data_IF_443146882205
#
_entry.id   IF_443146882205
#
_cell.length_a   1.000
_cell.length_b   1.000
_cell.length_c   1.000
_cell.angle_alpha   90.00
_cell.angle_beta   90.00
_cell.angle_gamma   90.00
#
_symmetry.space_group_name_H-M   'P 1'
#
loop_
_entity.id
_entity.type
_entity.pdbx_description
1 polymer ?
#
# COMPACT_ATOMS: atom_id res chain seq x y z
N UNK A 1 -17.95 21.24 3.69
CA UNK A 1 -18.87 20.13 4.04
C UNK A 1 -18.79 19.40 4.71
N UNK A 2 -17.53 18.48 4.04
CA UNK A 2 -17.20 17.56 5.00
C UNK A 2 -16.48 17.91 6.67
N UNK A 3 -15.48 19.01 6.80
CA UNK A 3 -15.43 19.80 7.56
C UNK A 3 -16.13 20.24 8.37
N UNK A 4 -17.37 21.06 7.82
CA UNK A 4 -18.64 20.89 8.96
C UNK A 4 -19.18 19.94 9.29
N UNK A 5 -19.37 18.71 8.57
CA UNK A 5 -20.26 17.23 9.08
C UNK A 5 -18.80 16.78 10.19
N UNK A 6 -17.83 17.08 10.22
CA UNK A 6 -16.44 16.11 10.95
C UNK A 6 -16.70 17.16 12.79
N UNK A 7 -16.44 18.54 12.37
CA UNK A 7 -16.89 19.62 13.47
C UNK A 7 -18.44 19.25 14.17
N UNK A 8 -19.49 19.14 13.33
CA UNK A 8 -20.44 18.71 14.10
C UNK A 8 -20.83 17.06 14.70
N UNK A 9 -20.24 16.24 14.21
CA UNK A 9 -20.32 14.75 14.67
C UNK A 9 -19.23 14.82 16.17
N UNK A 10 -18.37 15.82 16.09
CA UNK A 10 -17.36 16.28 17.45
C UNK A 10 -18.01 16.46 18.88
N UNK A 11 -19.56 17.33 18.01
CA UNK A 11 -20.44 18.57 18.68
C UNK A 11 -21.07 17.67 19.84
N UNK A 12 -21.54 16.51 19.70
CA UNK A 12 -22.90 15.74 20.18
C UNK A 12 -22.53 15.58 21.28
N UNK A 13 -22.86 16.55 22.95
CA UNK A 13 -22.97 16.20 23.83
C UNK A 13 -24.48 15.51 24.18
N UNK A 14 -24.04 14.76 25.27
CA UNK A 14 -25.45 13.84 25.44
C UNK A 14 -26.55 15.05 26.24
N UNK A 15 -27.71 15.46 25.54
CA UNK A 15 -28.75 15.70 26.48
C UNK A 15 -29.19 17.42 25.65
N UNK A 16 -28.98 17.34 24.67
CA UNK A 16 -29.91 18.78 23.96
C UNK A 16 -30.88 17.96 22.52
N UNK A 17 -32.04 18.28 22.80
CA UNK A 17 -33.46 17.35 22.01
C UNK A 17 -32.88 17.69 20.02
N UNK A 18 -33.03 16.85 19.33
CA UNK A 18 -32.67 16.63 18.03
C UNK A 18 -33.74 17.70 17.40
N UNK A 19 -33.52 18.63 16.86
CA UNK A 19 -34.59 19.51 16.05
C UNK A 19 -34.78 18.73 14.64
N UNK A 20 -35.98 18.45 13.79
CA UNK A 20 -35.94 18.01 12.93
C UNK A 20 -35.29 18.24 11.83
N UNK A 21 -34.84 19.60 11.71
CA UNK A 21 -34.07 20.15 10.49
C UNK A 21 -32.53 19.54 10.21
N UNK A 22 -32.05 19.18 11.38
CA UNK A 22 -31.28 18.08 11.47
C UNK A 22 -31.02 16.38 10.97
N UNK A 23 -32.40 16.52 11.02
CA UNK A 23 -32.53 15.06 10.31
C UNK A 23 -32.61 15.19 8.64
N UNK A 24 -33.08 15.69 7.79
CA UNK A 24 -33.42 15.97 6.47
C UNK A 24 -32.06 16.14 5.86
N UNK A 25 -31.18 17.09 6.84
CA UNK A 25 -29.76 17.53 6.36
C UNK A 25 -28.86 16.38 6.80
N UNK A 26 -28.95 15.64 7.68
CA UNK A 26 -28.38 14.34 7.66
C UNK A 26 -28.38 13.37 6.92
N UNK A 27 -29.84 12.82 6.46
CA UNK A 27 -30.31 12.37 5.10
C UNK A 27 -29.43 12.39 3.85
N UNK A 28 -30.01 14.00 3.71
CA UNK A 28 -29.15 14.22 2.33
C UNK A 28 -27.55 13.97 2.16
N UNK A 29 -26.74 14.04 3.60
CA UNK A 29 -25.29 13.75 3.68
C UNK A 29 -25.58 12.46 3.68
N UNK A 30 -26.19 11.84 3.89
CA UNK A 30 -26.11 10.09 3.94
C UNK A 30 -26.09 9.16 2.83
N UNK A 31 -27.22 10.28 1.31
CA UNK A 31 -26.97 9.71 0.38
C UNK A 31 -25.86 10.03 -0.29
N UNK A 32 -25.31 11.58 -0.20
CA UNK A 32 -24.19 11.60 -0.60
C UNK A 32 -23.07 11.24 -0.02
N UNK A 33 -23.10 10.59 0.72
CA UNK A 33 -22.00 9.11 1.21
C UNK A 33 -21.84 8.18 0.46
N UNK A 34 -23.09 7.52 0.59
CA UNK A 34 -23.85 6.04 -0.10
C UNK A 34 -23.41 6.32 -1.81
N UNK A 35 -23.88 7.16 -2.76
CA UNK A 35 -23.42 7.91 -3.54
C UNK A 35 -21.99 7.47 -4.15
N UNK A 36 -21.40 8.57 -3.37
CA UNK A 36 -19.52 8.92 -3.57
C UNK A 36 -19.30 7.38 -3.50
N UNK A 37 -19.26 6.75 -2.37
CA UNK A 37 -18.97 5.37 -2.31
C UNK A 37 -19.31 4.21 -3.20
N UNK A 38 -20.52 4.43 -3.79
CA UNK A 38 -20.85 3.57 -4.81
C UNK A 38 -20.29 4.24 -6.50
N UNK A 39 -20.21 5.20 -6.59
CA UNK A 39 -19.12 5.85 -7.62
C UNK A 39 -17.39 5.49 -7.61
N UNK A 40 -16.32 5.11 -6.56
CA UNK A 40 -15.75 4.61 -6.42
C UNK A 40 -15.05 3.51 -7.16
N UNK A 41 -15.79 2.47 -7.47
CA UNK A 41 -15.54 0.69 -8.12
C UNK A 41 -15.07 1.08 -8.93
N UNK A 42 -16.66 2.27 -9.93
CA UNK A 42 -16.51 2.95 -11.09
C UNK A 42 -15.16 3.28 -11.72
N UNK A 43 -14.98 4.41 -11.01
CA UNK A 43 -13.68 5.45 -10.88
C UNK A 43 -12.08 3.86 -10.87
N UNK A 44 -12.35 3.30 -9.89
CA UNK A 44 -10.69 2.28 -10.08
C UNK A 44 -11.43 1.62 -11.66
N UNK A 45 -12.21 0.53 -11.68
CA UNK A 45 -12.74 0.08 -13.02
C UNK A 45 -12.33 1.00 -14.26
N UNK A 46 -12.88 2.01 -14.35
CA UNK A 46 -11.98 3.21 -15.79
C UNK A 46 -10.73 3.16 -15.09
N UNK A 47 -9.81 3.26 -14.52
CA UNK A 47 -8.52 3.21 -14.39
C UNK A 47 -7.64 1.78 -14.69
N UNK A 48 -8.34 1.05 -14.52
CA UNK A 48 -8.28 -0.58 -14.69
C UNK A 48 -8.16 -1.03 -16.03
N UNK A 49 -9.29 -0.39 -16.97
CA UNK A 49 -9.66 -1.23 -17.99
C UNK A 49 -8.91 -0.29 -19.06
N UNK A 50 -8.35 1.05 -18.65
CA UNK A 50 -7.43 1.30 -19.86
C UNK A 50 -5.92 1.60 -19.43
N UNK A 51 -5.37 0.61 -18.45
CA UNK A 51 -4.39 0.39 -18.24
C UNK A 51 -4.10 -1.28 -18.60
N UNK A 52 -5.16 -1.93 -18.63
CA UNK A 52 -5.26 -3.57 -19.58
C UNK A 52 -5.11 -3.18 -21.18
N UNK A 53 -6.03 -1.90 -21.60
CA UNK A 53 -5.39 -2.11 -23.07
C UNK A 53 -4.15 -2.04 -23.01
N UNK A 54 -3.46 -0.93 -22.27
CA UNK A 54 -2.14 -0.64 -22.94
C UNK A 54 -0.69 -1.87 -22.05
N UNK A 55 -1.37 -2.77 -21.46
CA UNK A 55 -0.37 -3.88 -21.14
C UNK A 55 0.29 -4.07 -21.87
N UNK A 56 1.57 -4.55 -21.85
CA UNK A 56 2.63 -4.76 -22.80
C UNK A 56 3.16 -4.23 -23.74
N UNK A 57 2.63 -3.24 -23.96
CA UNK A 57 2.76 -2.41 -25.29
C UNK A 57 3.69 -0.33 -24.78
N UNK A 58 4.87 -1.01 -25.82
CA UNK A 58 6.03 -0.06 -25.53
C UNK A 58 5.45 1.51 -26.06
N UNK A 59 4.56 1.68 -26.63
CA UNK A 59 3.44 2.66 -28.00
C UNK A 59 2.25 2.79 -27.81
N UNK A 60 1.69 2.89 -26.67
CA UNK A 60 0.40 3.39 -26.79
C UNK A 60 -0.59 4.11 -27.93
N UNK A 61 -1.37 3.65 -28.40
CA UNK A 61 -2.21 4.41 -29.95
C UNK A 61 -2.70 5.84 -29.09
N UNK A 62 -3.07 6.77 -30.29
CA UNK A 62 -3.48 8.04 -29.97
C UNK A 62 -4.76 7.95 -28.91
N UNK A 63 -5.25 6.29 -29.26
CA UNK A 63 -7.13 6.82 -28.49
C UNK A 63 -6.55 5.96 -26.80
N UNK A 64 -5.68 5.35 -26.94
CA UNK A 64 -5.26 4.65 -25.83
C UNK A 64 -5.02 5.82 -25.11
N UNK A 65 -3.66 6.69 -25.39
CA UNK A 65 -3.38 7.97 -24.75
C UNK A 65 -4.13 8.68 -24.21
N UNK A 66 -5.58 9.23 -24.72
CA UNK A 66 -6.41 10.16 -24.73
C UNK A 66 -6.83 9.53 -23.38
N UNK A 67 -7.55 8.06 -23.86
CA UNK A 67 -7.98 7.14 -22.38
C UNK A 67 -7.01 7.32 -20.97
N UNK A 68 -5.76 7.45 -21.23
CA UNK A 68 -5.07 7.35 -19.99
C UNK A 68 -5.19 8.61 -19.37
N UNK A 69 -4.99 10.02 -20.01
CA UNK A 69 -5.09 11.14 -19.82
C UNK A 69 -6.14 11.51 -19.17
N UNK A 70 -7.28 10.80 -19.44
CA UNK A 70 -8.67 11.17 -19.02
C UNK A 70 -8.73 10.37 -17.46
N UNK A 71 -8.45 9.03 -17.68
CA UNK A 71 -8.92 8.28 -16.23
C UNK A 71 -7.45 8.35 -15.18
N UNK A 72 -5.93 8.20 -15.51
CA UNK A 72 -5.15 8.67 -14.45
C UNK A 72 -5.47 9.48 -13.39
N UNK A 73 -5.81 10.26 -13.97
CA UNK A 73 -5.46 12.01 -12.99
C UNK A 73 -7.63 11.82 -12.26
N UNK A 74 -7.63 10.72 -12.03
CA UNK A 74 -8.51 9.98 -11.43
C UNK A 74 -8.25 9.62 -10.11
N UNK A 75 -6.81 9.01 -9.86
CA UNK A 75 -6.32 8.51 -8.67
C UNK A 75 -6.15 9.45 -7.28
N UNK A 76 -5.90 10.85 -7.46
CA UNK A 76 -6.20 11.75 -6.46
C UNK A 76 -7.32 11.45 -5.67
N UNK A 77 -8.72 11.19 -6.12
CA UNK A 77 -10.39 10.95 -5.72
C UNK A 77 -9.81 9.85 -4.50
N UNK A 78 -9.23 8.59 -5.37
CA UNK A 78 -9.12 7.33 -4.54
C UNK A 78 -8.17 7.65 -3.08
N UNK A 79 -7.33 8.27 -3.16
CA UNK A 79 -6.07 8.98 -1.95
C UNK A 79 -7.18 10.13 -1.18
N UNK A 80 -8.44 10.55 -1.57
CA UNK A 80 -8.96 11.72 -0.48
C UNK A 80 -9.80 10.86 0.15
N UNK A 81 -10.60 9.92 -0.69
CA UNK A 81 -11.52 8.69 -0.33
C UNK A 81 -10.84 7.78 1.13
N UNK A 82 -9.51 7.41 0.91
CA UNK A 82 -8.98 6.58 1.68
C UNK A 82 -8.28 7.43 2.99
N UNK A 83 -8.20 8.17 2.59
CA UNK A 83 -7.77 9.91 3.98
C UNK A 83 -8.83 10.46 4.88
N UNK A 84 -10.13 10.04 3.99
CA UNK A 84 -10.73 10.75 4.55
C UNK A 84 -11.72 9.59 6.19
N UNK A 85 -12.14 10.26 7.45
CA UNK A 85 -12.01 9.34 8.00
C UNK A 85 -13.85 8.66 7.94
N UNK A 86 -15.08 9.66 7.08
CA UNK A 86 -15.84 9.33 6.99
C UNK A 86 -16.12 8.29 5.43
N UNK A 87 -15.30 8.26 4.73
CA UNK A 87 -15.40 7.34 3.48
C UNK A 87 -14.17 5.86 3.71
N UNK A 88 -13.13 6.70 4.08
CA UNK A 88 -12.58 5.06 4.60
C UNK A 88 -12.94 4.20 5.12
N UNK A 89 -13.74 3.64 6.13
CA UNK A 89 -14.02 2.61 6.15
C UNK A 89 -15.16 2.31 5.46
N UNK A 90 -16.09 3.18 4.75
CA UNK A 90 -17.20 2.64 3.37
C UNK A 90 -16.52 1.91 2.60
N UNK A 91 -15.63 2.44 1.97
CA UNK A 91 -14.26 2.41 1.01
C UNK A 91 -13.23 1.13 0.75
N UNK A 92 -12.70 0.98 1.72
CA UNK A 92 -12.02 -0.09 2.22
C UNK A 92 -12.87 -1.58 2.24
N UNK A 93 -12.73 -2.31 0.88
CA UNK A 93 -13.44 -3.69 1.24
C UNK A 93 -12.67 -4.20 0.46
N UNK A 94 -12.44 -5.60 0.17
CA UNK A 94 -11.78 -6.73 -0.47
C UNK A 94 -11.57 -6.33 -1.70
N UNK A 95 -13.01 -5.85 -2.27
CA UNK A 95 -12.76 -6.11 -3.54
C UNK A 95 -11.96 -4.51 -3.88
N UNK A 96 -11.90 -3.44 -3.10
CA UNK A 96 -11.03 -2.41 -3.29
C UNK A 96 -9.34 -2.64 -3.17
N UNK A 97 -9.40 -3.95 -2.52
CA UNK A 97 -8.02 -3.86 -2.46
C UNK A 97 -7.29 -4.90 -3.68
N UNK A 98 -8.25 -5.79 -4.02
CA UNK A 98 -8.13 -6.50 -5.58
C UNK A 98 -7.62 -5.41 -6.44
N UNK A 99 -8.63 -4.87 -6.74
CA UNK A 99 -8.88 -3.65 -8.23
C UNK A 99 -7.09 -3.20 -7.87
N UNK A 100 -6.73 -2.82 -5.96
CA UNK A 100 -5.71 -1.62 -6.58
C UNK A 100 -4.77 -2.70 -6.24
N UNK A 101 -4.78 -4.19 -6.02
CA UNK A 101 -3.33 -4.55 -6.10
C UNK A 101 -3.41 -5.30 -7.70
N UNK A 102 -4.12 -5.01 -8.62
CA UNK A 102 -4.08 -4.76 -10.21
C UNK A 102 -3.37 -3.69 -10.35
N UNK A 103 -3.83 -2.44 -10.12
CA UNK A 103 -3.37 -1.33 -10.24
C UNK A 103 -1.74 -1.16 -10.07
N UNK A 104 -1.19 -1.55 -8.89
CA UNK A 104 0.10 -1.83 -8.69
C UNK A 104 1.00 -3.09 -9.66
N UNK A 105 -0.27 -4.02 -9.77
CA UNK A 105 1.38 -4.64 -11.01
C UNK A 105 1.19 -4.35 -12.37
N UNK A 106 -0.09 -3.16 -13.02
CA UNK A 106 0.33 -2.14 -13.96
C UNK A 106 1.50 -1.36 -13.73
N UNK A 107 1.52 -0.97 -12.24
CA UNK A 107 2.41 0.08 -11.61
C UNK A 107 4.06 -0.81 -12.08
N UNK A 108 4.21 -1.98 -11.79
CA UNK A 108 5.30 -3.38 -12.07
C UNK A 108 5.95 -3.24 -13.45
N UNK A 109 4.46 -3.00 -14.04
CA UNK A 109 4.85 -3.64 -15.53
C UNK A 109 5.34 -2.45 -16.17
N UNK A 110 4.99 -1.32 -15.69
CA UNK A 110 5.39 0.34 -15.79
C UNK A 110 6.65 0.05 -15.80
N UNK A 111 7.50 0.03 -14.44
CA UNK A 111 8.69 -0.02 -13.75
C UNK A 111 9.84 -0.91 -14.12
N UNK A 112 9.42 -2.27 -14.87
CA UNK A 112 9.97 -2.68 -15.35
C UNK A 112 10.19 -2.67 -16.57
N UNK A 113 9.71 -1.68 -17.28
CA UNK A 113 9.70 -1.10 -18.28
C UNK A 113 8.64 -2.03 -19.49
N UNK A 114 8.00 -3.31 -18.98
CA UNK A 114 6.97 -4.36 -20.09
C UNK A 114 6.45 -3.35 -20.25
N UNK A 115 5.33 -2.32 -20.12
CA UNK A 115 4.30 -1.16 -20.19
C UNK A 115 5.11 -0.15 -20.57
N UNK A 116 4.89 0.85 -21.23
CA UNK A 116 5.23 2.15 -21.45
C UNK A 116 4.27 3.09 -21.55
N UNK A 117 4.25 3.95 -20.51
CA UNK A 117 3.38 5.01 -20.30
C UNK A 117 3.54 6.04 -20.75
N UNK A 118 4.70 6.51 -20.31
CA UNK A 118 5.34 7.84 -20.49
C UNK A 118 4.96 8.69 -21.92
N UNK A 119 5.31 7.78 -22.87
CA UNK A 119 5.19 8.17 -24.33
C UNK A 119 4.16 8.65 -24.79
N UNK A 120 2.65 8.34 -23.74
CA UNK A 120 1.62 8.80 -24.23
C UNK A 120 0.98 9.98 -23.19
N UNK A 121 1.40 9.73 -22.39
CA UNK A 121 0.84 10.91 -20.85
C UNK A 121 1.77 11.78 -20.37
N UNK A 122 2.86 11.78 -20.77
CA UNK A 122 4.84 12.19 -20.63
C UNK A 122 4.97 11.42 -18.93
N UNK A 123 6.27 11.76 -19.01
CA UNK A 123 7.09 11.15 -17.72
C UNK A 123 6.24 11.47 -16.29
N UNK A 124 6.55 13.10 -16.25
CA UNK A 124 5.88 13.56 -15.06
C UNK A 124 4.13 13.38 -14.42
N UNK A 125 3.80 12.59 -15.59
CA UNK A 125 2.56 12.43 -15.11
C UNK A 125 2.15 11.20 -14.80
N UNK A 126 3.15 10.17 -15.57
CA UNK A 126 3.10 8.91 -15.16
C UNK A 126 3.67 8.17 -13.75
N UNK A 127 4.97 9.30 -13.17
CA UNK A 127 5.77 9.58 -11.97
C UNK A 127 4.03 10.24 -11.18
N UNK A 128 3.43 11.09 -11.10
CA UNK A 128 2.37 11.65 -10.45
C UNK A 128 1.63 10.30 -9.97
N UNK A 129 1.29 9.88 -11.13
CA UNK A 129 -0.12 8.59 -10.58
C UNK A 129 0.47 7.68 -10.06
N UNK A 130 2.22 7.55 -9.91
CA UNK A 130 2.41 6.31 -9.16
C UNK A 130 2.71 6.33 -7.84
N UNK A 131 3.28 8.02 -7.83
CA UNK A 131 3.43 8.38 -6.57
C UNK A 131 2.07 8.54 -5.80
N UNK A 132 1.05 9.03 -6.26
CA UNK A 132 -0.40 8.94 -5.57
C UNK A 132 -0.93 7.58 -5.03
N UNK A 133 -0.85 6.74 -6.18
CA UNK A 133 -0.92 5.54 -5.83
C UNK A 133 -0.62 4.97 -4.80
N UNK A 134 0.68 5.03 -4.48
CA UNK A 134 1.65 4.69 -3.50
C UNK A 134 1.19 5.00 -1.91
N UNK A 135 1.15 6.01 -2.43
CA UNK A 135 0.25 7.38 -1.23
C UNK A 135 -0.95 6.91 -0.76
N UNK A 136 -1.74 6.49 -1.55
CA UNK A 136 -3.17 5.66 -1.26
C UNK A 136 -2.86 4.50 -0.33
N UNK A 137 -2.30 3.80 -0.79
CA UNK A 137 -2.04 2.52 -0.11
C UNK A 137 -1.50 3.06 1.16
N UNK A 138 -0.53 3.72 1.44
CA UNK A 138 -0.15 4.80 2.92
C UNK A 138 -1.00 5.05 3.67
N UNK A 139 -1.99 5.93 3.13
CA UNK A 139 -3.25 6.30 3.51
C UNK A 139 -4.20 4.83 4.45
N UNK A 140 -4.45 3.49 3.78
CA UNK A 140 -4.94 2.68 4.13
C UNK A 140 -4.24 1.95 5.25
N UNK A 141 -2.85 1.82 5.15
CA UNK A 141 -2.19 0.84 6.25
C UNK A 141 -1.89 1.46 7.36
N UNK A 142 -1.54 3.38 7.55
CA UNK A 142 -2.42 3.81 8.75
C UNK A 142 -3.40 3.08 9.85
N UNK A 143 -4.54 2.82 9.08
CA UNK A 143 -5.54 2.26 9.71
C UNK A 143 -5.82 0.66 9.56
N UNK A 144 -4.78 -0.05 10.28
CA UNK A 144 -4.87 -1.82 10.26
C UNK A 144 -6.12 -2.33 10.51
N UNK A 145 -7.16 -2.06 11.08
CA UNK A 145 -8.03 -2.06 11.67
C UNK A 145 -8.85 -2.74 10.43
N UNK A 146 -8.95 -2.33 9.68
CA UNK A 146 -9.58 -2.38 7.92
C UNK A 146 -8.89 -3.07 7.12
N UNK A 147 -7.77 -3.96 7.76
CA UNK A 147 -7.05 -5.40 6.98
C UNK A 147 -7.04 -6.25 7.41
N UNK A 148 -8.05 -6.34 8.49
CA UNK A 148 -7.64 -7.46 9.44
C UNK A 148 -8.41 -8.50 8.90
N UNK A 149 -9.90 -8.35 7.73
CA UNK A 149 -10.54 -9.62 7.28
C UNK A 149 -10.27 -9.44 5.92
N UNK A 150 -9.42 -9.00 5.47
CA UNK A 150 -8.31 -8.91 4.42
C UNK A 150 -7.02 -9.73 4.29
N UNK A 151 -6.79 -10.32 5.19
CA UNK A 151 -4.83 -10.66 4.78
C UNK A 151 -4.81 -11.42 4.21
N UNK A 152 -5.39 -12.43 3.63
CA UNK A 152 -5.17 -13.21 2.17
C UNK A 152 -5.17 -12.00 1.00
N UNK A 153 -6.06 -11.40 0.88
CA UNK A 153 -5.73 -10.33 -0.21
C UNK A 153 -5.20 -9.83 -0.35
N UNK A 154 -4.89 -8.85 0.35
CA UNK A 154 -3.52 -8.04 0.81
C UNK A 154 -2.07 -9.35 0.34
N UNK A 155 -2.19 -10.26 0.99
CA UNK A 155 -1.10 -10.89 0.36
C UNK A 155 -0.75 -11.84 -0.82
N UNK A 156 -1.85 -11.93 -1.37
CA UNK A 156 -1.93 -12.24 -3.29
C UNK A 156 -1.59 -11.14 -3.92
N UNK A 157 -2.23 -10.22 -3.31
CA UNK A 157 -2.74 -8.91 -4.87
C UNK A 157 -1.99 -7.95 -4.45
N UNK A 158 -1.60 -7.71 -3.14
CA UNK A 158 -0.51 -6.08 -2.75
C UNK A 158 0.91 -5.98 -2.34
N UNK A 159 1.16 -7.24 -1.88
CA UNK A 159 2.59 -7.81 -1.58
C UNK A 159 3.32 -8.45 -2.72
N UNK A 160 2.96 -8.61 -3.70
CA UNK A 160 3.86 -9.00 -5.00
C UNK A 160 4.29 -8.25 -5.74
N UNK A 161 3.71 -7.25 -6.01
CA UNK A 161 3.51 -5.68 -6.84
C UNK A 161 4.87 -4.89 -5.89
N UNK A 162 4.33 -4.90 -4.87
CA UNK A 162 5.29 -4.10 -3.60
C UNK A 162 6.76 -4.88 -3.98
N UNK A 163 6.54 -6.19 -3.49
CA UNK A 163 8.12 -6.85 -3.36
C UNK A 163 8.77 -6.71 -4.34
N UNK A 164 8.49 -6.62 -6.01
CA UNK A 164 8.78 -6.54 -7.09
C UNK A 164 9.72 -5.08 -7.35
N UNK A 165 8.28 -4.37 -7.12
CA UNK A 165 8.79 -2.41 -6.80
C UNK A 165 10.17 -2.44 -5.82
N UNK A 166 10.42 -3.28 -5.11
CA UNK A 166 11.89 -3.42 -3.94
C UNK A 166 12.83 -3.32 -4.75
N UNK A 167 12.77 -3.97 -5.90
CA UNK A 167 13.98 -4.68 -7.27
C UNK A 167 13.71 -3.32 -8.45
N UNK A 168 12.77 -2.43 -7.72
CA UNK A 168 13.01 -1.06 -9.04
C UNK A 168 14.42 -0.13 -8.92
N UNK A 169 14.99 0.23 -10.51
CA UNK A 169 15.89 0.69 -10.70
C UNK A 169 15.32 2.59 -10.20
N UNK A 170 14.30 2.96 -10.26
CA UNK A 170 13.84 4.15 -9.20
C UNK A 170 14.00 3.59 -7.88
N UNK A 171 15.05 5.07 -7.36
CA UNK A 171 15.60 4.56 -5.52
C UNK A 171 14.09 5.39 -5.16
N UNK A 172 13.22 6.25 -5.55
CA UNK A 172 12.10 6.84 -4.97
C UNK A 172 11.42 5.85 -4.66
N UNK A 173 11.08 4.94 -5.30
CA UNK A 173 9.93 3.84 -5.69
C UNK A 173 10.23 2.39 -4.88
N UNK A 174 11.82 2.19 -5.26
CA UNK A 174 12.40 0.85 -4.04
C UNK A 174 11.98 1.41 -2.23
N UNK A 175 12.78 2.55 -2.33
CA UNK A 175 12.75 3.15 -1.32
C UNK A 175 11.00 3.42 -0.26
N UNK A 176 10.13 3.87 -1.27
CA UNK A 176 9.01 3.98 -1.01
C UNK A 176 8.02 2.46 -0.57
N UNK A 177 8.24 1.38 -1.35
CA UNK A 177 7.75 0.16 -1.66
C UNK A 177 8.41 -0.92 -0.59
N UNK A 178 9.65 -0.91 -0.27
CA UNK A 178 10.27 -1.49 0.83
C UNK A 178 9.56 -1.19 1.84
N UNK A 179 9.09 0.35 2.23
CA UNK A 179 8.71 0.96 3.53
C UNK A 179 7.35 0.46 3.67
N UNK A 180 6.17 0.57 2.43
CA UNK A 180 5.22 0.14 2.89
C UNK A 180 5.32 -1.62 2.51
N UNK A 181 5.73 -1.89 2.48
CA UNK A 181 6.29 -3.94 2.71
C UNK A 181 6.25 -3.90 4.15
N UNK A 182 7.44 -3.32 4.33
CA UNK A 182 7.81 -4.04 5.63
C UNK A 182 6.51 -3.29 6.89
N UNK A 183 6.29 -2.02 7.05
CA UNK A 183 5.17 -1.81 7.90
C UNK A 183 3.37 -2.96 7.29
N UNK A 184 3.55 -2.96 5.96
CA UNK A 184 2.02 -4.14 5.72
C UNK A 184 2.50 -5.01 6.30
N UNK A 185 3.73 -5.55 5.92
CA UNK A 185 3.84 -7.33 6.60
C UNK A 185 3.99 -7.16 8.14
N UNK A 186 4.50 -6.32 8.49
CA UNK A 186 4.76 -6.13 9.82
C UNK A 186 2.87 -6.48 10.72
N UNK A 187 2.34 -5.55 10.03
CA UNK A 187 1.02 -5.35 10.49
C UNK A 187 0.05 -6.70 10.10
N UNK A 188 0.77 -7.32 9.26
CA UNK A 188 -0.30 -8.15 8.70
C UNK A 188 0.13 -9.54 9.82
N UNK A 189 1.41 -10.01 10.31
CA UNK A 189 1.82 -10.44 11.14
C UNK A 189 1.31 -10.69 12.58
N UNK A 190 1.18 -9.16 13.10
CA UNK A 190 0.86 -8.78 14.34
C UNK A 190 -0.58 -9.30 14.48
N UNK A 191 -1.21 -8.95 13.34
CA UNK A 191 -2.72 -9.36 13.59
C UNK A 191 -2.88 -10.77 14.10
N UNK A 192 -2.53 -11.86 14.00
CA UNK A 192 -2.41 -13.26 14.15
C UNK A 192 -2.50 -13.35 16.14
N UNK A 193 -2.06 -12.18 16.51
CA UNK A 193 -2.70 -12.62 17.95
C UNK A 193 -3.79 -11.71 18.50
N UNK A 194 -4.74 -11.00 17.99
CA UNK A 194 -5.48 -10.76 18.58
C UNK A 194 -7.11 -11.06 18.36
N UNK A 195 -7.07 -12.43 17.73
CA UNK A 195 -7.96 -13.34 18.07
C UNK A 195 -7.65 -15.32 17.60
N UNK A 196 -8.47 -15.62 18.41
CA UNK A 196 -7.29 -17.03 18.54
C UNK A 196 -7.98 -17.74 17.41
N UNK A 197 -8.20 -17.27 16.32
CA UNK A 197 -9.02 -17.99 14.66
C UNK A 197 -7.94 -18.91 14.16
N UNK A 198 -8.20 -19.75 13.40
CA UNK A 198 -7.07 -20.92 12.64
C UNK A 198 -6.44 -19.77 12.13
N UNK A 199 -5.04 -19.75 11.83
CA UNK A 199 -3.84 -19.40 11.12
C UNK A 199 -4.23 -19.90 9.74
N UNK A 200 -4.75 -19.29 9.19
CA UNK A 200 -4.67 -19.65 7.04
C UNK A 200 -3.28 -19.72 6.82
N UNK A 201 -2.85 -21.06 7.09
CA UNK A 201 -1.77 -21.96 6.65
C UNK A 201 -1.12 -21.73 5.41
N UNK A 202 -2.39 -20.80 4.29
CA UNK A 202 -2.01 -20.76 2.93
C UNK A 202 -1.42 -19.68 2.95
N UNK A 203 -1.71 -18.63 3.54
CA UNK A 203 -1.42 -17.36 3.05
C UNK A 203 0.03 -16.43 3.59
N UNK A 204 0.32 -18.15 4.81
CA UNK A 204 1.45 -17.46 5.44
C UNK A 204 2.17 -18.67 5.06
N UNK A 205 1.88 -19.44 3.98
CA UNK A 205 2.81 -20.24 2.85
C UNK A 205 3.18 -19.19 2.09
N UNK A 206 1.88 -18.32 1.29
CA UNK A 206 2.00 -17.47 0.44
C UNK A 206 2.99 -16.41 0.74
N UNK A 207 3.17 -15.32 1.89
CA UNK A 207 4.13 -14.58 2.19
C UNK A 207 5.38 -15.42 2.82
N UNK A 208 5.48 -16.33 2.99
CA UNK A 208 6.63 -16.46 3.22
C UNK A 208 7.86 -17.39 2.36
N UNK A 209 6.48 -17.54 1.00
CA UNK A 209 7.29 -18.04 -0.53
C UNK A 209 7.61 -16.84 -1.07
N UNK A 210 6.89 -15.85 -0.87
CA UNK A 210 7.34 -14.49 -1.64
C UNK A 210 8.60 -14.03 -0.91
N UNK A 211 8.71 -13.86 0.04
CA UNK A 211 9.76 -13.08 1.04
C UNK A 211 11.05 -14.17 0.73
N UNK A 212 11.06 -15.12 0.94
CA UNK A 212 12.21 -16.25 0.88
C UNK A 212 12.34 -16.44 -1.21
N UNK A 213 11.78 -16.52 -1.85
CA UNK A 213 11.79 -16.73 -3.39
C UNK A 213 12.48 -15.56 -4.11
N UNK A 214 11.66 -14.21 -3.72
CA UNK A 214 11.88 -12.65 -4.35
C UNK A 214 12.79 -11.61 -3.03
N UNK A 215 12.69 -11.66 -2.38
CA UNK A 215 13.15 -10.77 -1.51
C UNK A 215 14.53 -11.30 -0.87
N UNK A 216 14.76 -12.32 -0.31
CA UNK A 216 15.57 -12.96 0.76
C UNK A 216 17.11 -12.62 -0.53
N UNK A 217 17.33 -13.13 -1.80
CA UNK A 217 18.57 -13.14 -2.20
C UNK A 217 18.86 -11.92 -2.78
N UNK A 218 18.34 -10.90 -2.81
CA UNK A 218 18.73 -9.50 -2.93
C UNK A 218 18.56 -8.07 -1.26
N UNK A 219 18.69 -9.28 -0.21
CA UNK A 219 18.46 -9.15 0.60
C UNK A 219 19.87 -7.74 1.58
N UNK A 220 21.05 -9.19 1.45
CA UNK A 220 22.33 -7.94 1.56
C UNK A 220 22.57 -6.77 0.69
N UNK A 221 22.34 -6.55 -0.57
CA UNK A 221 22.23 -5.21 -1.41
C UNK A 221 21.65 -4.44 -1.04
N UNK A 222 20.52 -5.13 -0.07
CA UNK A 222 19.15 -4.01 0.13
C UNK A 222 20.04 -3.44 2.01
N UNK A 223 20.56 -3.77 2.02
CA UNK A 223 21.17 -3.84 4.07
C UNK A 223 22.41 -3.00 3.44
N UNK A 224 22.99 -3.15 2.15
CA UNK A 224 24.17 -1.73 2.23
C UNK A 224 24.06 -1.04 1.95
N UNK A 225 22.94 -0.54 1.63
CA UNK A 225 22.11 0.90 0.64
C UNK A 225 22.39 1.99 1.72
N UNK A 226 22.23 3.23 1.31
CA UNK A 226 22.27 4.09 2.35
C UNK A 226 20.81 4.17 3.00
N UNK A 227 21.24 4.85 4.88
CA UNK A 227 19.97 5.22 5.20
C UNK A 227 18.55 6.10 4.52
N UNK A 228 17.68 5.80 4.56
CA UNK A 228 16.93 5.29 5.92
C UNK A 228 16.87 3.25 5.56
N UNK A 229 17.18 2.82 4.08
CA UNK A 229 16.59 1.86 3.72
C UNK A 229 16.76 0.57 4.26
N UNK A 230 18.27 0.62 5.07
CA UNK A 230 18.25 -0.90 5.78
C UNK A 230 17.78 -0.60 6.80
N UNK A 231 16.97 0.52 7.30
CA UNK A 231 16.11 0.42 8.46
C UNK A 231 14.54 -0.38 8.68
N UNK A 232 13.98 -0.25 6.84
CA UNK A 232 12.78 -0.74 6.86
C UNK A 232 13.39 -2.43 6.52
N UNK A 233 14.55 -2.81 6.04
CA UNK A 233 14.65 -3.95 5.48
C UNK A 233 14.83 -5.02 7.20
N UNK A 234 15.39 -4.41 7.81
CA UNK A 234 15.94 -4.93 9.40
C UNK A 234 14.33 -4.75 10.04
N UNK A 235 13.39 -3.84 9.93
CA UNK A 235 12.15 -3.96 10.60
C UNK A 235 11.11 -5.26 9.87
N UNK A 236 11.29 -5.57 9.19
CA UNK A 236 10.73 -6.60 7.66
C UNK A 236 11.36 -8.21 8.77
N UNK A 237 13.00 -8.11 8.56
CA UNK A 237 13.19 -8.98 9.05
C UNK A 237 12.94 -9.47 10.55
N UNK A 238 12.90 -8.52 11.62
CA UNK A 238 12.16 -8.83 12.97
C UNK A 238 11.04 -9.24 12.82
N UNK A 239 9.62 -8.55 12.04
CA UNK A 239 8.62 -8.80 12.14
C UNK A 239 8.80 -10.32 11.68
N UNK A 240 9.54 -10.73 10.69
CA UNK A 240 9.45 -12.34 10.08
C UNK A 240 9.82 -13.08 11.05
N UNK A 241 10.92 -12.79 11.68
CA UNK A 241 11.79 -13.79 12.69
C UNK A 241 11.03 -14.09 13.68
N UNK A 242 10.28 -12.89 14.58
CA UNK A 242 9.82 -13.33 15.48
C UNK A 242 8.53 -14.41 15.51
N UNK A 243 7.59 -14.01 14.81
CA UNK A 243 6.21 -14.74 14.40
C UNK A 243 6.34 -16.17 13.72
N UNK A 244 7.53 -16.54 12.07
CA UNK A 244 7.83 -17.41 12.03
C UNK A 244 9.10 -18.07 12.00
N UNK A 245 8.91 -19.00 12.41
CA UNK A 245 10.36 -20.36 13.18
C UNK A 245 10.65 -20.88 11.66
N UNK A 246 10.10 -20.80 10.40
CA UNK A 246 10.58 -21.58 9.27
C UNK A 246 11.05 -20.69 9.10
N UNK A 247 11.11 -18.97 8.85
CA UNK A 247 11.71 -17.75 8.08
C UNK A 247 12.67 -17.96 9.08
N UNK A 248 12.72 -18.09 10.47
CA UNK A 248 14.12 -17.40 11.07
C UNK A 248 15.42 -18.89 11.17
N UNK A 249 14.71 -19.41 10.62
CA UNK A 249 15.90 -21.31 10.18
C UNK A 249 16.26 -20.30 8.65
N UNK A 250 15.55 -19.89 7.69
CA UNK A 250 15.63 -19.43 6.60
C UNK A 250 16.89 -18.11 6.54
N UNK A 251 16.52 -17.59 7.79
CA UNK A 251 17.53 -16.21 7.97
C UNK A 251 18.76 -16.57 8.40
N UNK A 252 19.66 -17.89 9.64
CA UNK A 252 20.24 -17.82 9.79
C UNK A 252 21.58 -19.23 8.66
N UNK A 253 20.41 -19.82 7.94
CA UNK A 253 20.71 -20.67 6.84
C UNK A 253 21.39 -19.55 5.43
N UNK A 254 20.85 -18.62 5.87
CA UNK A 254 21.48 -17.14 5.25
C UNK A 254 22.85 -17.02 5.38
N UNK A 255 23.38 -16.20 4.64
CA UNK A 255 24.85 -15.24 4.19
C UNK A 255 24.50 -13.83 5.21
N UNK A 256 23.14 -13.67 5.47
CA UNK A 256 22.57 -12.39 5.97
C UNK A 256 23.49 -12.04 7.27
N UNK A 257 23.69 -12.97 8.14
CA UNK A 257 23.70 -12.26 9.87
C UNK A 257 24.99 -11.72 9.59
N UNK A 258 26.33 -11.67 9.42
CA UNK A 258 27.12 -10.93 9.14
C UNK A 258 26.91 -9.63 9.20
N UNK A 259 25.94 -9.38 7.78
CA UNK A 259 25.88 -7.54 7.35
C UNK A 259 24.44 -7.24 8.15
N UNK A 260 23.59 -8.36 9.00
CA UNK A 260 22.74 -7.45 10.09
C UNK A 260 23.45 -6.81 11.12
N UNK A 261 24.64 -7.81 11.71
CA UNK A 261 25.06 -6.90 12.44
C UNK A 261 26.42 -5.93 12.70
N UNK A 262 26.64 -6.16 11.10
CA UNK A 262 27.44 -4.37 10.38
C UNK A 262 26.31 -3.06 10.60
N UNK A 263 25.64 -3.45 10.41
CA UNK A 263 24.44 -2.42 9.84
C UNK A 263 23.85 -1.76 11.22
N UNK A 264 23.38 -2.55 11.87
CA UNK A 264 23.02 -2.21 13.97
C UNK A 264 24.24 -1.72 14.29
N UNK A 265 25.91 -2.38 14.48
CA UNK A 265 26.77 -1.68 14.67
C UNK A 265 27.40 -0.29 14.49
N UNK A 266 27.07 0.03 13.07
CA UNK A 266 27.47 1.01 12.16
C UNK A 266 26.47 2.80 13.12
N UNK A 267 24.62 2.22 13.13
CA UNK A 267 24.02 2.87 13.73
C UNK A 267 23.66 3.16 15.08
N UNK A 268 24.52 1.85 16.03
CA UNK A 268 24.78 2.58 17.17
C UNK A 268 25.95 3.81 17.57
N UNK A 269 27.04 3.63 16.50
CA UNK A 269 27.70 4.19 16.22
C UNK A 269 27.50 6.15 15.76
N UNK A 270 26.72 6.18 14.72
CA UNK A 270 26.37 7.69 14.31
C UNK A 270 25.08 7.69 15.16
N UNK A 271 24.71 7.26 15.95
CA UNK A 271 24.04 7.79 17.37
C UNK A 271 24.67 8.44 18.24
N UNK A 272 25.83 7.13 18.73
CA UNK A 272 27.08 7.96 19.61
C UNK A 272 27.82 9.29 19.27
N UNK A 273 27.52 9.46 18.40
CA UNK A 273 28.12 10.92 17.40
C UNK A 273 27.44 12.22 17.34
N UNK A 274 25.99 11.72 16.87
CA UNK A 274 24.89 12.70 17.25
C UNK A 274 24.80 13.58 18.26
N UNK A 275 25.15 12.86 19.72
CA UNK A 275 25.08 13.16 20.89
C UNK A 275 25.94 13.47 21.61
N UNK A 276 26.77 13.91 20.83
CA UNK A 276 28.44 14.57 21.30
C UNK A 276 28.32 16.05 20.59
#
# INVERSE_FOLDING_TARGET
LVMYIERDSRKTTPGKERQSGNEYLSRCLDLLICHIVQELPRILGDILNVLATVSGRKHPSTVQGKQLKMCLPMMPVVLHLVTSQVFRPQVVSEEFLFSYGTILSHIKSVDSGETNIDGAIGPTASEEFIKITLSAFEAVIQYPVLLKDYRSTVIDYILPPLVSLVQSQNVEWRLFSLRLLSETTSLLVNQETWDGEEVNADSDSNLLALIRDVLLPQYEHILLEPDPVPAYALKLLVAMTEHNPAFTRLVEESKLIPFIFEVILVRKEIMHLKFK
#
